data_IF_656714410936
#
_entry.id   IF_656714410936
#
_cell.length_a   1.000
_cell.length_b   1.000
_cell.length_c   1.000
_cell.angle_alpha   90.00
_cell.angle_beta   90.00
_cell.angle_gamma   90.00
#
_symmetry.space_group_name_H-M   'P 1'
#
loop_
_entity.id
_entity.type
_entity.pdbx_description
1 polymer ?
#
# COMPACT_ATOMS: atom_id res chain seq x y z
N UNK A 1 -31.29 61.01 -59.30
CA UNK A 1 -30.96 60.18 -57.79
C UNK A 1 -31.27 61.53 -56.99
N UNK A 2 -31.85 61.55 -55.71
CA UNK A 2 -32.43 62.04 -55.03
C UNK A 2 -31.40 62.38 -54.02
N UNK A 3 -31.30 63.42 -53.40
CA UNK A 3 -30.40 63.65 -52.59
C UNK A 3 -30.39 62.94 -51.31
N UNK A 4 -31.74 62.61 -50.99
CA UNK A 4 -32.23 61.34 -49.71
C UNK A 4 -32.13 60.19 -50.36
N UNK A 5 -31.98 59.49 -51.20
CA UNK A 5 -31.49 58.12 -51.26
C UNK A 5 -30.24 57.85 -51.89
N UNK A 6 -29.17 59.02 -52.20
CA UNK A 6 -28.10 58.69 -51.92
C UNK A 6 -27.56 58.90 -50.41
N UNK A 7 -28.18 59.44 -49.24
CA UNK A 7 -27.88 59.14 -47.89
C UNK A 7 -27.95 57.71 -47.63
N UNK A 8 -29.56 57.49 -48.05
CA UNK A 8 -29.71 56.17 -47.68
C UNK A 8 -28.87 55.02 -47.73
N UNK A 9 -28.52 54.82 -49.20
CA UNK A 9 -27.36 54.47 -50.07
C UNK A 9 -26.28 53.89 -49.36
N UNK A 10 -25.47 55.61 -48.60
CA UNK A 10 -24.71 55.74 -47.98
C UNK A 10 -24.73 54.82 -46.95
N UNK A 11 -25.59 54.72 -46.24
CA UNK A 11 -26.10 54.16 -44.45
C UNK A 11 -26.17 52.55 -44.98
N UNK A 12 -26.25 52.21 -45.50
CA UNK A 12 -27.10 50.50 -45.70
C UNK A 12 -25.27 50.23 -45.63
N UNK A 13 -24.29 51.30 -47.05
CA UNK A 13 -22.94 50.75 -47.50
C UNK A 13 -22.09 50.65 -45.99
N UNK A 14 -22.45 51.63 -45.24
CA UNK A 14 -21.56 51.59 -43.23
C UNK A 14 -22.23 50.86 -42.82
N UNK A 15 -23.45 50.43 -42.85
CA UNK A 15 -24.28 49.02 -42.00
C UNK A 15 -23.50 47.82 -42.40
N UNK A 16 -23.46 47.37 -43.86
CA UNK A 16 -23.02 46.25 -44.42
C UNK A 16 -21.56 45.97 -44.45
N UNK A 17 -20.88 47.32 -44.33
CA UNK A 17 -19.27 46.93 -44.16
C UNK A 17 -19.00 46.82 -42.46
N UNK A 18 -20.45 47.32 -41.68
CA UNK A 18 -19.49 46.96 -40.46
C UNK A 18 -19.86 45.57 -39.97
N UNK A 19 -21.10 44.81 -40.29
CA UNK A 19 -21.85 44.11 -40.15
C UNK A 19 -20.85 42.71 -40.55
N UNK A 20 -20.20 42.98 -42.09
CA UNK A 20 -19.13 41.85 -42.40
C UNK A 20 -17.46 42.13 -41.71
N UNK A 21 -18.00 43.18 -40.87
CA UNK A 21 -16.33 43.20 -39.77
C UNK A 21 -16.74 42.45 -38.94
N UNK A 22 -17.75 42.73 -37.89
CA UNK A 22 -18.34 41.73 -37.20
C UNK A 22 -18.34 40.20 -37.43
N UNK A 23 -18.55 40.18 -38.44
CA UNK A 23 -19.22 38.83 -38.90
C UNK A 23 -17.32 37.82 -39.07
N UNK A 24 -16.48 38.82 -39.61
CA UNK A 24 -15.17 38.03 -39.35
C UNK A 24 -14.50 38.39 -38.57
N UNK A 25 -14.40 38.94 -37.76
CA UNK A 25 -14.71 38.66 -36.08
C UNK A 25 -14.87 37.55 -35.58
N UNK A 26 -16.37 36.81 -35.77
CA UNK A 26 -17.32 35.78 -35.15
C UNK A 26 -16.63 34.49 -36.11
N UNK A 27 -15.66 34.66 -37.54
CA UNK A 27 -15.34 33.63 -37.71
C UNK A 27 -14.14 33.16 -36.93
N UNK A 28 -13.26 34.05 -36.52
CA UNK A 28 -12.15 34.40 -36.19
C UNK A 28 -12.24 33.50 -34.79
N UNK A 29 -12.41 34.11 -34.01
CA UNK A 29 -13.27 33.54 -32.92
C UNK A 29 -13.64 32.25 -32.72
N UNK A 30 -14.62 31.60 -33.44
CA UNK A 30 -14.79 30.91 -33.88
C UNK A 30 -13.61 29.23 -34.21
N UNK A 31 -12.99 29.93 -34.76
CA UNK A 31 -11.64 29.01 -35.63
C UNK A 31 -10.65 28.63 -34.71
N UNK A 32 -10.53 29.87 -33.61
CA UNK A 32 -10.06 29.92 -32.48
C UNK A 32 -10.20 28.84 -31.35
N UNK A 33 -11.61 28.94 -31.34
CA UNK A 33 -12.24 28.01 -29.88
C UNK A 33 -12.23 26.50 -30.71
N UNK A 34 -12.41 26.36 -32.14
CA UNK A 34 -12.19 25.03 -32.46
C UNK A 34 -10.72 24.35 -32.19
N UNK A 35 -9.76 25.38 -32.97
CA UNK A 35 -8.25 24.31 -32.57
C UNK A 35 -8.00 24.53 -31.04
N UNK A 36 -8.41 25.35 -30.26
CA UNK A 36 -8.06 24.61 -28.39
C UNK A 36 -8.96 23.61 -28.11
N UNK A 37 -10.37 23.81 -29.03
CA UNK A 37 -10.99 22.14 -28.54
C UNK A 37 -10.76 20.85 -29.08
N UNK A 38 -10.08 20.91 -30.20
CA UNK A 38 -9.17 19.96 -31.02
C UNK A 38 -7.78 19.36 -29.90
N UNK A 39 -6.74 20.39 -29.19
CA UNK A 39 -5.62 20.49 -28.52
C UNK A 39 -6.35 19.32 -27.32
N UNK A 40 -7.08 20.19 -26.72
CA UNK A 40 -7.48 19.31 -25.77
C UNK A 40 -8.43 18.10 -25.38
N UNK A 41 -9.23 18.24 -27.00
CA UNK A 41 -9.54 16.50 -27.48
C UNK A 41 -8.39 15.67 -27.12
N UNK A 42 -7.39 15.79 -28.28
CA UNK A 42 -6.14 15.16 -28.18
C UNK A 42 -5.42 14.78 -27.18
N UNK A 43 -4.84 15.67 -26.02
CA UNK A 43 -4.38 15.84 -25.12
C UNK A 43 -4.85 14.54 -24.18
N UNK A 44 -6.33 14.88 -24.15
CA UNK A 44 -7.24 13.98 -23.11
C UNK A 44 -7.51 12.18 -23.29
N UNK A 45 -7.38 12.40 -25.20
CA UNK A 45 -7.40 11.00 -25.54
C UNK A 45 -5.87 10.37 -25.19
N UNK A 46 -4.75 11.51 -25.38
CA UNK A 46 -3.20 10.88 -24.58
C UNK A 46 -3.47 10.26 -23.51
N UNK A 47 -3.82 11.04 -22.16
CA UNK A 47 -3.70 11.07 -21.08
C UNK A 47 -4.78 9.35 -21.14
N UNK A 48 -6.03 9.37 -21.34
CA UNK A 48 -6.94 8.05 -21.59
C UNK A 48 -6.02 6.88 -21.73
N UNK A 49 -5.03 7.06 -23.16
CA UNK A 49 -3.87 5.97 -23.53
C UNK A 49 -3.23 5.42 -22.61
N UNK A 50 -2.64 6.22 -22.03
CA UNK A 50 -1.28 6.50 -20.73
C UNK A 50 -2.09 6.17 -19.51
N UNK A 51 -3.12 6.38 -19.02
CA UNK A 51 -3.59 5.89 -17.65
C UNK A 51 -4.19 4.23 -18.24
N UNK A 52 -4.96 4.03 -19.77
CA UNK A 52 -5.34 2.80 -19.94
C UNK A 52 -3.92 1.36 -19.78
N UNK A 53 -2.73 1.82 -20.19
CA UNK A 53 -1.65 1.23 -20.54
C UNK A 53 -1.38 1.06 -18.72
N UNK A 54 -0.86 1.86 -18.62
CA UNK A 54 -1.09 1.62 -16.67
C UNK A 54 -1.44 0.73 -15.79
N UNK A 55 -3.11 0.68 -16.37
CA UNK A 55 -4.30 0.28 -15.62
C UNK A 55 -3.56 -1.46 -16.18
N UNK A 56 -3.87 -1.62 -17.45
CA UNK A 56 -3.63 -2.86 -17.87
C UNK A 56 -2.19 -3.62 -17.20
N UNK A 57 -1.06 -2.95 -17.24
CA UNK A 57 0.22 -3.00 -16.78
C UNK A 57 0.40 -3.80 -15.36
N UNK A 58 -0.59 -2.86 -14.09
CA UNK A 58 -0.84 -3.17 -12.78
C UNK A 58 -1.60 -4.83 -12.78
N UNK A 59 -2.77 -4.36 -13.88
CA UNK A 59 -3.52 -5.71 -13.86
C UNK A 59 -2.87 -6.95 -13.51
N UNK A 60 -2.01 -6.68 -15.14
CA UNK A 60 -0.91 -8.11 -15.61
C UNK A 60 0.35 -8.36 -14.08
N UNK A 61 0.23 -7.47 -13.28
CA UNK A 61 1.52 -7.84 -12.27
C UNK A 61 0.61 -8.15 -11.20
N UNK A 62 -0.70 -7.77 -11.29
CA UNK A 62 -1.47 -7.92 -9.73
C UNK A 62 -2.26 -9.72 -10.18
N UNK A 63 -2.09 -10.30 -11.55
CA UNK A 63 -2.53 -11.54 -11.98
C UNK A 63 -1.78 -12.40 -11.42
N UNK A 64 -0.17 -11.64 -12.18
CA UNK A 64 0.70 -12.57 -11.36
C UNK A 64 0.90 -13.31 -10.25
N UNK A 65 0.79 -12.00 -9.47
CA UNK A 65 1.05 -12.12 -7.93
C UNK A 65 -0.02 -12.95 -7.37
N UNK A 66 -1.44 -12.77 -8.34
CA UNK A 66 -2.28 -13.78 -7.55
C UNK A 66 -2.02 -15.32 -7.94
N UNK A 67 -1.91 -15.77 -9.09
CA UNK A 67 -1.31 -16.56 -9.62
C UNK A 67 0.16 -17.60 -8.92
N UNK A 68 1.05 -16.50 -8.50
CA UNK A 68 1.75 -16.90 -7.48
C UNK A 68 1.44 -17.62 -6.40
N UNK A 69 0.66 -16.60 -5.56
CA UNK A 69 -0.08 -16.54 -4.45
C UNK A 69 -1.03 -18.17 -3.70
N UNK A 70 -1.74 -18.54 -5.04
CA UNK A 70 -2.87 -19.27 -5.59
C UNK A 70 -1.63 -20.81 -5.50
N UNK A 71 -0.30 -20.73 -5.86
CA UNK A 71 0.59 -21.47 -6.07
C UNK A 71 1.09 -21.96 -5.07
N UNK A 72 1.53 -20.91 -4.04
CA UNK A 72 2.17 -21.52 -2.53
C UNK A 72 1.10 -21.85 -1.87
N UNK A 73 -0.13 -21.40 -1.92
CA UNK A 73 -1.10 -21.67 -1.19
C UNK A 73 -1.37 -23.54 -1.28
N UNK A 74 -1.78 -23.55 -2.75
CA UNK A 74 -1.74 -25.25 -2.93
C UNK A 74 -0.91 -25.98 -2.39
N UNK A 75 0.58 -24.99 -2.47
CA UNK A 75 1.56 -26.01 -2.33
C UNK A 75 1.60 -26.21 -0.70
N UNK A 76 1.23 -25.43 0.24
CA UNK A 76 0.77 -25.57 1.78
C UNK A 76 -0.02 -26.74 1.87
N UNK A 77 -1.32 -26.13 1.76
CA UNK A 77 -2.31 -27.41 1.81
C UNK A 77 -1.73 -28.77 1.71
N UNK A 78 -1.28 -28.85 -0.03
CA UNK A 78 0.03 -30.87 0.24
C UNK A 78 0.84 -30.38 0.95
N UNK A 79 1.11 -29.70 1.47
CA UNK A 79 2.47 -29.86 2.94
C UNK A 79 1.55 -30.32 3.82
N UNK A 80 0.20 -29.36 3.89
CA UNK A 80 -0.26 -30.16 5.72
C UNK A 80 -0.80 -31.09 5.17
N UNK A 81 -1.26 -31.73 3.90
CA UNK A 81 -2.30 -33.08 4.25
C UNK A 81 -1.04 -34.07 3.91
N UNK A 82 -0.12 -33.69 3.52
CA UNK A 82 0.99 -34.66 3.77
C UNK A 82 1.22 -34.85 5.25
N UNK A 83 1.75 -36.41 5.10
CA UNK A 83 2.12 -36.69 7.03
C UNK A 83 3.32 -36.22 7.11
N UNK A 84 3.76 -35.66 8.13
CA UNK A 84 4.92 -35.07 8.85
C UNK A 84 6.19 -36.37 8.96
N UNK A 85 7.05 -35.62 8.24
CA UNK A 85 8.34 -36.67 8.32
C UNK A 85 8.81 -37.83 9.68
N UNK A 86 8.60 -39.02 9.33
CA UNK A 86 8.44 -39.91 10.47
C UNK A 86 9.62 -39.54 11.41
N UNK A 87 11.38 -39.17 10.66
CA UNK A 87 11.96 -38.61 12.02
C UNK A 87 11.56 -37.36 12.84
N UNK A 88 10.88 -36.92 12.09
CA UNK A 88 10.71 -34.99 12.82
C UNK A 88 9.04 -36.28 14.06
N UNK A 89 8.07 -37.07 14.02
CA UNK A 89 7.43 -37.42 14.31
C UNK A 89 7.91 -38.31 15.42
N UNK A 90 9.22 -39.46 15.46
CA UNK A 90 10.26 -39.85 16.08
C UNK A 90 10.78 -38.99 17.70
N UNK A 91 11.03 -38.04 16.84
CA UNK A 91 11.60 -36.53 17.57
C UNK A 91 10.89 -36.52 18.69
N UNK A 92 9.50 -36.06 18.06
CA UNK A 92 8.63 -35.45 18.91
C UNK A 92 8.31 -36.64 19.93
N UNK A 93 7.53 -37.95 19.55
CA UNK A 93 7.28 -38.87 20.48
C UNK A 93 8.42 -38.66 21.81
N UNK A 94 9.78 -39.00 21.43
CA UNK A 94 10.90 -39.48 21.87
C UNK A 94 10.92 -37.59 23.22
N UNK A 95 10.73 -36.27 22.90
CA UNK A 95 10.65 -34.95 23.60
C UNK A 95 9.37 -35.49 24.42
N UNK A 96 8.49 -35.67 24.28
CA UNK A 96 7.09 -35.67 25.11
C UNK A 96 7.54 -37.10 26.03
N UNK A 97 8.01 -38.17 25.59
CA UNK A 97 8.25 -39.00 26.78
C UNK A 97 9.13 -38.64 27.45
N UNK A 98 10.34 -37.79 27.27
CA UNK A 98 11.13 -37.08 28.29
C UNK A 98 10.73 -35.95 28.94
N UNK A 99 9.71 -35.47 28.51
CA UNK A 99 8.56 -34.32 28.83
C UNK A 99 8.34 -35.12 30.21
N UNK A 100 7.22 -36.11 30.07
CA UNK A 100 6.26 -36.81 31.07
C UNK A 100 7.55 -37.53 32.15
N UNK A 101 8.96 -38.17 31.85
CA UNK A 101 9.70 -38.65 32.83
C UNK A 101 10.14 -37.27 33.60
N UNK A 102 10.20 -36.03 33.30
CA UNK A 102 10.82 -35.23 34.06
C UNK A 102 9.66 -34.37 34.70
N UNK A 103 8.67 -34.27 33.91
CA UNK A 103 7.32 -33.73 35.18
C UNK A 103 7.12 -34.09 36.30
N UNK A 104 7.20 -35.42 36.65
CA UNK A 104 7.41 -35.77 38.44
C UNK A 104 8.44 -35.01 39.22
N UNK A 105 9.63 -35.12 38.61
CA UNK A 105 10.77 -34.09 39.11
C UNK A 105 10.67 -32.78 39.59
N UNK A 106 9.99 -31.86 38.66
CA UNK A 106 9.56 -30.88 38.66
C UNK A 106 8.20 -30.37 39.40
N UNK A 107 7.50 -31.74 39.41
CA UNK A 107 6.31 -31.20 40.27
C UNK A 107 6.79 -31.45 41.87
N UNK A 108 7.52 -32.37 42.02
CA UNK A 108 8.57 -32.10 43.74
C UNK A 108 9.25 -30.93 44.26
N UNK A 109 9.84 -30.83 42.59
CA UNK A 109 10.82 -29.38 43.59
C UNK A 109 10.08 -28.55 43.70
N UNK A 110 8.88 -28.17 42.92
CA UNK A 110 8.01 -27.27 43.39
C UNK A 110 7.30 -26.93 44.30
N UNK A 111 7.13 -28.21 44.56
CA UNK A 111 6.27 -28.27 45.91
C UNK A 111 7.40 -28.13 47.52
N UNK A 112 8.14 -27.86 46.68
CA UNK A 112 9.59 -27.56 47.59
C UNK A 112 10.10 -29.17 48.62
N UNK A 113 9.20 -30.64 47.77
CA UNK A 113 9.56 -31.39 48.64
C UNK A 113 11.21 -32.40 48.27
N UNK A 114 11.67 -31.43 47.04
CA UNK A 114 12.96 -32.09 46.26
C UNK A 114 13.83 -30.13 46.22
N UNK A 115 15.42 -31.18 45.90
CA UNK A 115 15.76 -29.98 45.30
C UNK A 115 15.89 -29.79 43.66
N UNK A 116 16.35 -28.84 43.37
CA UNK A 116 16.25 -28.48 41.67
C UNK A 116 17.01 -29.73 41.18
N UNK A 117 16.14 -30.05 40.02
CA UNK A 117 16.61 -30.89 39.13
C UNK A 117 17.83 -30.97 38.30
N UNK A 118 17.62 -29.32 37.84
CA UNK A 118 18.83 -29.01 37.24
C UNK A 118 19.96 -28.06 38.08
N UNK A 119 21.01 -28.63 37.83
CA UNK A 119 21.96 -28.11 38.89
C UNK A 119 22.34 -26.73 38.81
N UNK A 120 21.39 -25.88 39.17
CA UNK A 120 21.51 -24.26 39.62
C UNK A 120 21.72 -24.53 41.00
N UNK A 121 23.12 -24.34 40.90
CA UNK A 121 23.80 -24.48 42.55
C UNK A 121 23.49 -22.88 42.68
N UNK A 122 22.30 -22.74 43.70
CA UNK A 122 21.89 -21.60 44.52
C UNK A 122 23.60 -21.03 45.05
N UNK A 123 23.80 -20.42 44.60
CA UNK A 123 25.12 -19.43 45.44
C UNK A 123 24.42 -18.89 46.37
N UNK A 124 25.33 -19.07 47.66
CA UNK A 124 24.69 -18.73 49.02
C UNK A 124 24.40 -17.35 48.80
N UNK A 125 23.19 -16.75 49.36
CA UNK A 125 23.17 -15.15 49.91
C UNK A 125 23.97 -14.39 50.50
N UNK A 126 24.74 -13.95 50.10
CA UNK A 126 25.70 -13.08 51.44
C UNK A 126 24.57 -11.76 51.11
N UNK A 127 23.84 -11.70 52.49
CA UNK A 127 23.31 -10.37 52.57
C UNK A 127 24.20 -9.27 52.95
N UNK A 128 23.39 -8.40 52.08
CA UNK A 128 24.22 -7.09 52.43
C UNK A 128 25.00 -6.54 51.52
N UNK A 129 24.76 -5.70 50.54
CA UNK A 129 25.44 -4.27 49.90
C UNK A 129 24.40 -3.59 49.14
N UNK A 130 23.75 -2.30 50.19
CA UNK A 130 23.25 -1.42 49.72
C UNK A 130 24.00 -0.32 48.52
N UNK A 131 23.21 -0.68 47.35
CA UNK A 131 23.09 0.12 45.94
C UNK A 131 22.23 0.69 45.26
N UNK A 132 21.77 2.14 45.31
CA UNK A 132 21.07 2.81 44.30
C UNK A 132 20.25 1.93 42.93
N UNK A 133 18.96 2.27 42.80
CA UNK A 133 17.82 2.24 41.97
C UNK A 133 19.18 3.34 40.80
N UNK A 134 19.48 2.43 39.87
CA UNK A 134 19.89 3.49 38.78
C UNK A 134 18.57 3.07 37.70
N UNK A 135 17.79 4.18 37.12
CA UNK A 135 16.63 4.16 36.05
C UNK A 135 17.11 3.64 35.01
N UNK A 136 16.49 2.42 34.28
CA UNK A 136 16.97 1.98 32.54
C UNK A 136 16.77 3.10 31.65
N UNK A 137 17.53 3.83 31.08
CA UNK A 137 18.23 4.56 30.22
C UNK A 137 16.63 3.66 28.98
N UNK A 138 15.79 4.91 28.39
CA UNK A 138 14.76 5.23 27.49
C UNK A 138 15.53 5.09 26.20
N UNK A 139 16.20 3.93 25.92
CA UNK A 139 16.96 3.13 24.36
C UNK A 139 16.84 2.50 23.12
N UNK A 140 15.83 1.05 23.89
CA UNK A 140 14.96 0.18 23.20
C UNK A 140 13.49 0.40 22.93
N UNK A 141 13.03 1.34 22.28
CA UNK A 141 11.85 0.87 21.55
C UNK A 141 11.66 0.99 19.97
N UNK A 142 11.38 0.01 19.26
CA UNK A 142 11.64 -0.18 18.20
C UNK A 142 10.76 1.55 17.30
N UNK A 143 10.69 1.81 16.44
CA UNK A 143 10.07 3.10 15.50
C UNK A 143 8.76 2.31 15.30
N UNK A 144 7.89 3.36 16.33
CA UNK A 144 6.34 3.06 16.00
C UNK A 144 6.11 3.74 14.72
N UNK A 145 5.90 2.73 13.66
CA UNK A 145 5.74 3.38 12.23
C UNK A 145 3.92 3.71 12.65
N UNK A 146 3.52 4.89 13.08
CA UNK A 146 2.05 5.36 12.91
C UNK A 146 1.98 6.80 12.20
N UNK A 147 1.78 6.68 11.36
CA UNK A 147 0.77 7.88 10.33
C UNK A 147 2.07 9.02 10.01
N UNK A 148 1.75 9.31 8.57
CA UNK A 148 0.69 10.22 8.08
C UNK A 148 0.28 10.12 6.92
N UNK A 149 -0.80 9.98 5.97
CA UNK A 149 -1.34 10.24 4.66
C UNK A 149 -2.05 11.62 4.85
N UNK A 150 -1.28 12.45 3.23
CA UNK A 150 -2.13 13.75 3.27
C UNK A 150 -3.15 13.65 2.18
N UNK A 151 -4.15 14.40 2.77
CA UNK A 151 -5.49 14.76 2.19
C UNK A 151 -5.32 16.06 1.23
#
# INVERSE_FOLDING_TARGET
MGSDERKRMNMYFVTEAALSRRHKEIIAERAKLQEEMKVQSEQHENERKIFAQRDESANKRNQAILEDLQGFEQSLKRKLESRPDPVVLSLENKYWESVEQEIPKWERFLLGKASSPFGFKKSPEKRNHSQTLQSPRKKDLPPSGAQTLPR
#
